data_IF_702523354048
#
_entry.id   IF_702523354048
#
_cell.length_a   1.000
_cell.length_b   1.000
_cell.length_c   1.000
_cell.angle_alpha   90.00
_cell.angle_beta   90.00
_cell.angle_gamma   90.00
#
_symmetry.space_group_name_H-M   'P 1'
#
loop_
_entity.id
_entity.type
_entity.pdbx_description
1 polymer ?
#
# COMPACT_ATOMS: atom_id res chain seq x y z
N UNK A 1 -9.04 -31.74 -24.90
CA UNK A 1 -10.10 -30.41 -24.67
C UNK A 1 -9.94 -30.31 -23.33
N UNK A 2 -10.42 -30.79 -22.32
CA UNK A 2 -10.27 -31.36 -20.95
C UNK A 2 -9.52 -30.31 -20.35
N UNK A 3 -7.70 -30.60 -20.83
CA UNK A 3 -7.00 -29.48 -20.02
C UNK A 3 -6.78 -28.15 -20.19
N UNK A 4 -7.15 -27.46 -21.69
CA UNK A 4 -7.80 -26.08 -21.62
C UNK A 4 -8.35 -25.43 -20.56
N UNK A 5 -9.33 -25.88 -19.77
CA UNK A 5 -10.31 -25.43 -18.90
C UNK A 5 -9.49 -25.29 -17.54
N UNK A 6 -8.55 -25.86 -17.05
CA UNK A 6 -7.84 -25.86 -16.16
C UNK A 6 -6.80 -25.05 -16.14
N UNK A 7 -6.36 -24.81 -17.23
CA UNK A 7 -5.54 -23.59 -17.41
C UNK A 7 -5.61 -22.38 -17.40
N UNK A 8 -7.20 -22.19 -18.02
CA UNK A 8 -7.81 -20.45 -18.06
C UNK A 8 -8.38 -20.87 -16.52
N UNK A 9 -8.44 -21.85 -15.72
CA UNK A 9 -9.08 -21.74 -14.28
C UNK A 9 -7.77 -20.77 -13.07
N UNK A 10 -6.29 -20.96 -13.60
CA UNK A 10 -5.38 -20.94 -13.06
C UNK A 10 -4.73 -19.39 -12.96
N UNK A 11 -5.18 -18.75 -14.26
CA UNK A 11 -4.80 -17.49 -14.72
C UNK A 11 -6.00 -16.72 -14.01
N UNK A 12 -7.22 -17.10 -13.25
CA UNK A 12 -7.89 -16.08 -12.32
C UNK A 12 -7.65 -16.18 -11.36
N UNK A 13 -6.78 -16.98 -10.40
CA UNK A 13 -6.45 -16.59 -9.03
C UNK A 13 -5.62 -16.05 -8.86
N UNK A 14 -4.52 -15.53 -9.50
CA UNK A 14 -3.42 -14.45 -9.56
C UNK A 14 -3.25 -13.05 -9.95
N UNK A 15 -4.88 -12.44 -9.30
CA UNK A 15 -5.13 -11.14 -9.63
C UNK A 15 -5.48 -10.65 -8.16
N UNK A 16 -5.19 -11.39 -6.78
CA UNK A 16 -5.40 -11.02 -6.04
C UNK A 16 -4.13 -10.11 -5.35
N UNK A 17 -2.79 -9.98 -5.66
CA UNK A 17 -1.77 -9.55 -5.42
C UNK A 17 -1.86 -8.37 -5.71
N UNK A 18 -2.77 -7.84 -7.48
CA UNK A 18 -1.94 -6.50 -7.91
C UNK A 18 -3.64 -5.62 -6.97
N UNK A 19 -4.58 -6.63 -6.83
CA UNK A 19 -5.28 -5.85 -5.85
C UNK A 19 -5.43 -4.96 -4.66
N UNK A 20 -4.53 -4.98 -3.35
CA UNK A 20 -3.92 -4.92 -2.53
C UNK A 20 -2.74 -3.82 -3.08
N UNK A 21 -2.12 -3.49 -3.81
CA UNK A 21 -1.30 -2.50 -4.47
C UNK A 21 -1.58 -1.63 -4.73
N UNK A 22 -3.02 -1.74 -5.63
CA UNK A 22 -3.60 -0.63 -6.27
C UNK A 22 -4.45 -0.34 -5.01
N UNK A 23 -5.26 -0.64 -3.76
CA UNK A 23 -6.06 0.13 -3.02
C UNK A 23 -4.89 0.87 -2.00
N UNK A 24 -3.88 0.08 -1.39
CA UNK A 24 -2.86 1.06 -0.90
C UNK A 24 -2.19 2.22 -1.48
N UNK A 25 -2.41 2.65 -2.51
CA UNK A 25 -1.73 3.47 -3.44
C UNK A 25 -2.88 4.66 -4.17
N UNK A 26 -4.36 3.86 -3.35
CA UNK A 26 -5.54 5.01 -3.72
C UNK A 26 -5.79 5.23 -2.42
N UNK A 27 -5.50 4.71 -1.54
CA UNK A 27 -5.60 4.79 -0.10
C UNK A 27 -4.88 6.27 0.50
N UNK A 28 -3.11 6.08 0.11
CA UNK A 28 -2.34 6.97 0.15
C UNK A 28 -2.67 8.34 -0.38
N UNK A 29 -3.19 8.31 -1.41
CA UNK A 29 -3.13 9.61 -2.01
C UNK A 29 -4.27 10.19 -1.88
N UNK A 30 -5.66 10.08 -1.09
CA UNK A 30 -6.45 10.25 -1.07
C UNK A 30 -6.11 10.48 0.80
N UNK A 31 -5.93 10.07 1.41
CA UNK A 31 -5.10 10.49 2.99
C UNK A 31 -4.16 11.66 2.51
N UNK A 32 -3.16 11.63 1.80
CA UNK A 32 -2.31 12.57 1.76
C UNK A 32 -3.05 13.99 1.25
N UNK A 33 -3.72 14.14 0.24
CA UNK A 33 -4.93 14.90 0.13
C UNK A 33 -5.84 15.80 1.37
N UNK A 34 -6.53 14.62 1.96
CA UNK A 34 -6.77 15.44 3.18
C UNK A 34 -6.31 15.75 3.99
N UNK A 35 -5.02 15.25 4.49
CA UNK A 35 -4.25 15.16 5.72
C UNK A 35 -3.56 16.42 5.86
N UNK A 36 -2.94 16.91 4.83
CA UNK A 36 -1.65 17.31 4.03
C UNK A 36 -0.62 17.57 4.62
N UNK A 37 -0.24 16.17 4.59
CA UNK A 37 0.35 15.30 5.36
C UNK A 37 0.91 14.11 4.30
N UNK A 38 2.07 13.68 4.16
CA UNK A 38 2.56 12.63 3.53
C UNK A 38 1.97 11.40 3.98
N UNK A 39 1.10 10.48 4.02
CA UNK A 39 0.52 9.13 4.16
C UNK A 39 1.19 7.96 3.50
N UNK A 40 1.62 7.01 3.67
CA UNK A 40 1.77 5.82 3.30
C UNK A 40 1.00 4.57 3.60
N UNK A 41 1.15 3.79 2.76
CA UNK A 41 0.25 2.08 3.22
C UNK A 41 1.41 1.18 2.36
N UNK A 42 1.85 0.29 2.96
CA UNK A 42 2.43 -0.88 2.97
C UNK A 42 3.93 -0.42 3.13
N UNK A 43 4.93 -1.61 2.88
CA UNK A 43 6.36 -1.31 3.69
C UNK A 43 7.27 -0.70 2.25
N UNK A 44 6.57 -1.01 0.79
CA UNK A 44 7.50 -0.29 0.29
C UNK A 44 6.69 1.38 -0.05
N UNK A 45 5.64 2.03 0.63
CA UNK A 45 5.27 3.12 0.21
C UNK A 45 5.76 4.12 1.91
N UNK A 46 6.10 3.36 2.80
CA UNK A 46 6.46 3.64 3.94
C UNK A 46 8.33 4.05 3.94
N UNK A 47 8.95 3.40 2.90
CA UNK A 47 10.14 3.85 2.81
C UNK A 47 10.06 4.67 2.24
N UNK A 48 9.11 5.43 1.13
CA UNK A 48 9.28 6.60 0.70
C UNK A 48 8.65 7.81 1.18
N UNK A 49 7.74 7.71 1.56
CA UNK A 49 7.42 8.37 3.27
C UNK A 49 8.46 8.86 3.67
N UNK A 50 9.45 7.88 4.36
CA UNK A 50 10.48 8.30 5.40
C UNK A 50 11.61 8.73 4.82
N UNK A 51 11.83 8.76 3.57
CA UNK A 51 12.92 9.43 2.74
C UNK A 51 12.15 10.81 2.51
N UNK A 52 11.12 11.03 2.38
CA UNK A 52 10.27 12.73 2.26
C UNK A 52 10.20 13.02 3.49
N UNK A 53 10.47 12.98 4.86
CA UNK A 53 9.95 13.69 5.99
C UNK A 53 11.17 14.87 6.13
N UNK A 54 11.17 15.42 6.68
CA UNK A 54 12.34 16.39 7.09
C UNK A 54 13.25 15.92 7.90
N UNK A 55 13.30 14.59 8.63
CA UNK A 55 13.96 14.21 9.54
C UNK A 55 13.25 12.72 10.21
N UNK A 56 13.72 11.99 10.83
CA UNK A 56 13.53 10.84 11.71
C UNK A 56 12.35 11.37 12.99
N UNK A 57 12.54 12.37 13.17
CA UNK A 57 11.74 12.63 14.43
C UNK A 57 10.31 13.18 13.87
N UNK A 58 9.78 13.55 12.32
CA UNK A 58 9.03 14.12 11.76
C UNK A 58 8.35 12.36 11.13
N UNK A 59 8.75 11.49 11.08
CA UNK A 59 8.14 9.97 10.76
C UNK A 59 7.74 9.04 11.97
N UNK A 60 6.19 8.52 11.39
CA UNK A 60 5.49 8.08 12.57
C UNK A 60 5.40 6.40 11.67
N UNK A 61 4.97 5.70 12.15
CA UNK A 61 4.95 3.97 11.67
C UNK A 61 3.90 3.70 12.13
N UNK A 62 3.08 2.71 11.93
CA UNK A 62 1.63 2.30 12.75
C UNK A 62 1.05 0.59 12.11
N UNK A 63 1.16 -0.02 13.03
CA UNK A 63 0.04 -1.16 12.35
C UNK A 63 -1.29 -0.94 11.91
N UNK A 64 -1.97 -1.65 11.36
CA UNK A 64 -3.32 -1.68 11.26
C UNK A 64 -4.01 -2.80 11.39
N UNK A 65 -5.37 -3.00 11.59
CA UNK A 65 -6.17 -3.82 12.41
C UNK A 65 -5.93 -5.13 11.26
N UNK A 66 -6.08 -5.18 10.20
CA UNK A 66 -5.56 -5.92 9.43
C UNK A 66 -3.77 -6.80 8.73
N UNK A 67 -2.92 -5.94 9.37
CA UNK A 67 -1.30 -5.92 9.50
C UNK A 67 -0.70 -5.20 8.60
N UNK A 68 -1.65 -4.41 7.52
CA UNK A 68 -0.96 -3.41 6.71
C UNK A 68 -0.08 -2.15 7.61
N UNK A 69 1.49 -2.08 7.57
CA UNK A 69 1.92 -0.82 7.91
C UNK A 69 1.47 0.26 7.27
N UNK A 70 0.99 1.26 8.15
CA UNK A 70 0.48 2.85 8.26
C UNK A 70 1.70 3.54 8.32
N UNK A 71 2.26 4.90 7.48
CA UNK A 71 3.06 5.53 7.67
C UNK A 71 2.77 7.13 7.57
N UNK A 72 3.44 8.01 8.31
CA UNK A 72 3.22 9.45 7.53
C UNK A 72 4.20 10.02 8.05
N UNK A 73 4.63 11.26 7.69
CA UNK A 73 5.22 12.57 8.16
C UNK A 73 4.38 13.33 9.31
N UNK A 74 4.19 13.51 10.21
CA UNK A 74 3.93 14.73 11.03
C UNK A 74 4.42 16.11 10.60
N UNK A 75 3.94 16.64 10.94
CA UNK A 75 4.46 18.26 10.85
C UNK A 75 5.10 18.54 12.47
#
# INVERSE_FOLDING_TARGET
MKLLVFFALGLIFGCSSVTNSIQNRIASDVMTDISDSKVGYGTLQCNKVRSSCRGEEEYTEWEQGDGTLGCSCSP
#
